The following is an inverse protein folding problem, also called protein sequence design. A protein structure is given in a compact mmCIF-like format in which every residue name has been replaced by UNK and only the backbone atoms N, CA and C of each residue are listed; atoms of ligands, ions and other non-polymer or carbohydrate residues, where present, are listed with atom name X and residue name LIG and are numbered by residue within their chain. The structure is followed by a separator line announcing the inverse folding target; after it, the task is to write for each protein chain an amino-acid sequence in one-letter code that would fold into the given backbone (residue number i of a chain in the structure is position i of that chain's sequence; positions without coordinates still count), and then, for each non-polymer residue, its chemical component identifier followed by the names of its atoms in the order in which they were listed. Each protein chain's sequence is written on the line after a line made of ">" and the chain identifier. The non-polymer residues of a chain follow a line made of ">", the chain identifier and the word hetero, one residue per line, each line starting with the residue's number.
data_IF_326032460147
#
_entry.id   IF_326032460147
#
_cell.length_a   1.000
_cell.length_b   1.000
_cell.length_c   1.000
_cell.angle_alpha   90.00
_cell.angle_beta   90.00
_cell.angle_gamma   90.00
#
_symmetry.space_group_name_H-M   'P 1'
#
loop_
_entity.id
_entity.type
_entity.pdbx_description
1 polymer ?
#
# COMPACT_ATOMS: atom_id res chain seq x y z
N UNK A 1 2.21 -9.38 -18.07
CA UNK A 1 2.10 -9.31 -19.59
C UNK A 1 0.37 -8.30 -20.00
N UNK A 2 -0.47 -9.39 -20.03
CA UNK A 2 -1.54 -9.14 -20.33
C UNK A 2 -2.48 -7.65 -20.15
N UNK A 3 -2.40 -7.07 -18.94
CA UNK A 3 -2.65 -5.88 -18.46
C UNK A 3 -1.70 -4.80 -19.20
N UNK A 4 -0.20 -5.30 -18.82
CA UNK A 4 0.55 -3.86 -19.58
C UNK A 4 0.58 -4.13 -21.25
N UNK A 5 -0.06 -5.01 -22.03
CA UNK A 5 -0.27 -4.84 -23.41
C UNK A 5 -1.54 -3.87 -23.03
N UNK A 6 -2.59 -4.31 -22.48
CA UNK A 6 -3.79 -3.37 -22.49
C UNK A 6 -3.77 -2.05 -22.52
N UNK A 7 -2.55 -1.34 -21.36
CA UNK A 7 -2.55 -0.39 -20.98
C UNK A 7 -1.62 0.06 -22.37
N UNK A 8 -0.60 -0.13 -23.01
CA UNK A 8 -0.30 0.07 -24.01
C UNK A 8 -1.10 0.74 -25.20
N UNK A 9 -2.25 -0.48 -25.27
CA UNK A 9 -3.41 -0.06 -26.54
C UNK A 9 -4.01 1.51 -26.05
N UNK A 10 -4.31 1.80 -25.03
CA UNK A 10 -4.50 3.02 -24.45
C UNK A 10 -3.86 4.10 -24.58
N UNK A 11 -2.64 3.65 -24.62
CA UNK A 11 -1.54 4.93 -24.51
C UNK A 11 -1.64 5.37 -26.43
N UNK A 12 -2.09 4.22 -27.22
CA UNK A 12 -2.02 4.44 -28.67
C UNK A 12 -2.99 4.83 -29.38
N UNK A 13 -3.81 4.40 -29.04
CA UNK A 13 -5.85 4.43 -29.21
C UNK A 13 -6.26 5.61 -28.03
N UNK A 14 -6.14 6.93 -28.54
CA UNK A 14 -6.43 8.03 -27.81
C UNK A 14 -8.20 8.57 -28.52
N UNK A 15 -8.85 8.72 -27.43
CA UNK A 15 -10.72 8.63 -27.57
C UNK A 15 -10.80 10.45 -27.02
N UNK A 16 -9.63 11.08 -26.35
CA UNK A 16 -9.49 12.11 -25.92
C UNK A 16 -8.45 13.07 -25.85
N UNK A 17 -8.36 13.72 -26.27
CA UNK A 17 -6.93 15.15 -26.40
C UNK A 17 -7.53 16.14 -25.28
N UNK A 18 -5.83 16.63 -24.68
CA UNK A 18 -6.39 17.74 -23.55
C UNK A 18 -5.76 19.09 -24.63
N UNK A 19 -6.99 20.04 -24.63
CA UNK A 19 -6.76 21.50 -25.42
C UNK A 19 -6.28 22.24 -23.77
N UNK A 20 -5.48 23.58 -24.63
CA UNK A 20 -4.91 24.76 -23.91
C UNK A 20 -5.22 25.83 -24.21
N UNK A 21 -5.87 27.26 -24.13
CA UNK A 21 -5.85 28.23 -24.23
C UNK A 21 -6.09 29.25 -23.31
N UNK A 22 -5.19 29.98 -23.28
CA UNK A 22 -5.13 31.57 -22.21
C UNK A 22 -5.11 31.17 -20.68
N UNK A 23 -4.65 29.47 -20.85
CA UNK A 23 -3.72 29.33 -19.06
C UNK A 23 -4.94 28.60 -19.31
N UNK A 24 -6.33 27.83 -19.40
CA UNK A 24 -7.17 27.21 -19.40
C UNK A 24 -7.10 25.60 -20.41
N UNK A 25 -7.39 24.67 -19.57
CA UNK A 25 -7.03 23.65 -20.25
C UNK A 25 -8.42 22.73 -19.84
N UNK A 26 -9.25 22.23 -21.51
CA UNK A 26 -10.20 20.79 -21.29
C UNK A 26 -9.66 19.60 -21.85
N UNK A 27 -10.84 18.72 -22.01
CA UNK A 27 -10.89 17.64 -22.88
C UNK A 27 -11.96 17.56 -24.05
N UNK A 28 -11.09 17.39 -25.44
CA UNK A 28 -12.09 17.21 -26.23
C UNK A 28 -12.22 15.67 -26.76
N UNK A 29 -13.10 15.38 -27.08
CA UNK A 29 -13.21 13.87 -27.75
C UNK A 29 -12.54 14.05 -29.20
N UNK A 30 -11.78 12.92 -29.54
CA UNK A 30 -11.43 12.78 -31.10
C UNK A 30 -12.00 11.40 -31.21
N UNK A 31 -11.62 11.64 -32.91
CA UNK A 31 -11.68 10.18 -33.28
C UNK A 31 -10.91 8.58 -32.79
N UNK A 32 -11.56 7.52 -32.17
CA UNK A 32 -10.75 6.75 -31.81
C UNK A 32 -11.13 5.34 -32.57
N UNK A 33 -10.55 4.26 -32.04
CA UNK A 33 -10.76 2.65 -32.71
C UNK A 33 -11.87 2.81 -31.62
N UNK A 34 -13.13 1.94 -31.79
CA UNK A 34 -14.10 1.93 -30.71
C UNK A 34 -13.97 0.58 -29.86
N UNK A 35 -13.47 -0.64 -30.82
CA UNK A 35 -13.47 -1.80 -30.46
C UNK A 35 -12.08 -1.89 -29.54
N UNK A 36 -10.99 -1.06 -29.15
CA UNK A 36 -10.12 -0.87 -28.48
C UNK A 36 -10.12 -0.49 -27.19
N UNK A 37 -9.46 -0.68 -25.81
CA UNK A 37 -9.67 0.26 -25.48
C UNK A 37 -8.74 1.22 -25.56
N UNK A 38 -9.57 2.74 -24.93
CA UNK A 38 -8.71 3.59 -25.46
C UNK A 38 -8.51 4.69 -24.11
N UNK A 39 -7.63 5.69 -24.32
CA UNK A 39 -6.79 6.99 -23.34
C UNK A 39 -7.07 8.19 -23.55
N UNK A 40 -7.04 8.53 -23.28
CA UNK A 40 -6.28 10.28 -22.90
C UNK A 40 -5.02 10.70 -23.56
N UNK A 41 -5.27 11.42 -24.65
CA UNK A 41 -3.46 11.99 -24.89
C UNK A 41 -3.00 13.38 -23.91
N UNK A 42 -2.38 12.62 -23.52
CA UNK A 42 -1.25 13.28 -21.51
C UNK A 42 -0.07 13.33 -22.06
N UNK A 43 0.29 14.48 -21.25
CA UNK A 43 1.89 14.52 -21.18
C UNK A 43 2.37 13.74 -20.14
N UNK A 44 3.31 12.50 -20.45
CA UNK A 44 3.97 12.26 -19.39
C UNK A 44 4.55 12.50 -18.09
N UNK A 45 5.12 13.79 -17.76
CA UNK A 45 5.90 14.46 -16.88
C UNK A 45 4.49 14.68 -15.79
N UNK A 46 3.20 14.44 -16.75
CA UNK A 46 2.06 14.90 -15.14
C UNK A 46 1.22 13.65 -15.23
N UNK A 47 1.21 13.30 -16.17
CA UNK A 47 0.61 11.19 -16.13
C UNK A 47 0.21 11.16 -17.23
N UNK A 48 0.14 9.98 -17.42
CA UNK A 48 -0.41 9.97 -19.05
C UNK A 48 -0.31 8.02 -18.88
N UNK A 49 -1.02 7.23 -19.85
CA UNK A 49 -0.86 5.72 -20.11
C UNK A 49 0.24 5.23 -20.00
N UNK A 50 1.70 6.30 -20.76
CA UNK A 50 2.65 5.70 -20.85
C UNK A 50 3.63 5.53 -19.04
N UNK A 51 3.54 6.85 -18.66
CA UNK A 51 3.33 6.65 -17.30
C UNK A 51 3.40 5.60 -16.61
N UNK A 52 1.74 5.85 -16.12
CA UNK A 52 1.15 3.79 -15.55
C UNK A 52 1.97 2.79 -15.79
N UNK A 53 2.06 2.84 -17.79
CA UNK A 53 3.07 1.77 -18.26
C UNK A 53 4.15 1.25 -17.99
N UNK A 54 4.89 2.42 -17.07
CA UNK A 54 6.40 2.47 -16.79
C UNK A 54 6.35 1.82 -15.19
N UNK A 55 5.17 2.06 -14.42
CA UNK A 55 4.96 1.99 -12.76
C UNK A 55 4.86 0.35 -13.05
N UNK A 56 3.79 0.03 -13.95
CA UNK A 56 3.25 -1.35 -13.84
C UNK A 56 4.06 -2.12 -14.44
N UNK A 57 5.17 -2.10 -15.50
CA UNK A 57 5.79 -2.41 -16.37
C UNK A 57 7.22 -2.69 -15.40
N UNK A 58 7.80 -1.72 -14.63
CA UNK A 58 8.73 -1.99 -13.64
C UNK A 58 8.32 -2.78 -13.05
N UNK A 59 7.39 -2.76 -12.08
CA UNK A 59 6.85 -4.31 -11.10
C UNK A 59 6.93 -5.47 -11.68
N UNK A 60 6.07 -5.64 -13.08
CA UNK A 60 6.02 -7.01 -13.81
C UNK A 60 7.53 -7.33 -14.24
N UNK A 61 8.30 -6.61 -14.55
CA UNK A 61 9.93 -6.78 -15.09
C UNK A 61 10.60 -7.52 -13.56
N UNK A 62 10.18 -6.78 -12.63
CA UNK A 62 10.53 -7.19 -11.44
C UNK A 62 9.88 -8.38 -10.57
N UNK A 63 8.91 -8.60 -10.59
CA UNK A 63 8.48 -9.60 -10.80
C UNK A 63 8.95 -11.09 -11.48
N UNK A 64 8.81 -10.80 -12.85
CA UNK A 64 9.78 -11.69 -13.93
C UNK A 64 11.37 -12.36 -13.41
N UNK A 65 12.45 -11.23 -13.06
CA UNK A 65 13.27 -11.39 -12.49
C UNK A 65 13.68 -11.65 -11.28
N UNK A 66 12.87 -11.60 -10.13
CA UNK A 66 12.79 -11.81 -8.97
C UNK A 66 11.81 -13.27 -9.16
N UNK A 67 11.21 -13.71 -9.89
CA UNK A 67 10.43 -15.49 -9.88
C UNK A 67 11.33 -16.40 -10.42
N UNK A 68 12.23 -16.03 -11.98
CA UNK A 68 12.90 -16.91 -12.23
C UNK A 68 14.74 -16.56 -11.95
N UNK A 69 14.98 -15.89 -11.75
CA UNK A 69 16.35 -15.52 -11.19
C UNK A 69 16.19 -15.94 -9.50
N UNK A 70 15.45 -16.28 -9.05
CA UNK A 70 15.99 -16.86 -6.74
C UNK A 70 14.86 -18.46 -7.48
N UNK A 71 16.20 -19.17 -7.33
CA UNK A 71 16.17 -20.40 -7.31
C UNK A 71 16.31 -20.95 -6.03
N UNK A 72 16.69 -20.43 -4.96
CA UNK A 72 17.51 -20.77 -3.72
C UNK A 72 16.44 -20.11 -2.99
N UNK A 73 16.65 -20.99 -1.55
CA UNK A 73 15.50 -20.66 -0.46
C UNK A 73 16.60 -19.36 0.20
N UNK A 74 17.73 -19.43 0.01
CA UNK A 74 18.60 -18.69 1.35
C UNK A 74 18.50 -17.45 0.45
N UNK A 75 18.34 -16.96 -0.70
CA UNK A 75 18.34 -16.18 -1.76
C UNK A 75 17.53 -15.45 -1.31
N UNK A 76 16.43 -16.21 -1.32
CA UNK A 76 14.66 -15.89 -1.40
C UNK A 76 14.77 -14.79 0.22
N UNK A 77 15.27 -15.48 1.25
CA UNK A 77 14.90 -15.28 2.80
C UNK A 77 16.25 -14.13 2.62
N UNK A 78 17.37 -14.09 2.15
CA UNK A 78 18.52 -12.91 1.90
C UNK A 78 18.01 -11.53 1.31
N UNK A 79 16.94 -11.53 0.08
CA UNK A 79 16.27 -10.85 -0.17
C UNK A 79 15.28 -9.79 0.83
N UNK A 80 14.64 -10.36 1.40
CA UNK A 80 13.18 -10.55 2.17
C UNK A 80 13.90 -9.41 3.51
N UNK A 81 15.48 -10.41 3.88
CA UNK A 81 15.08 -9.83 5.24
C UNK A 81 16.49 -8.29 4.54
N UNK A 82 16.59 -8.26 3.23
CA UNK A 82 17.60 -6.52 2.73
C UNK A 82 16.55 -5.67 3.01
N UNK A 83 15.08 -6.31 2.64
CA UNK A 83 13.88 -5.28 2.79
C UNK A 83 13.29 -4.96 3.98
N UNK A 84 13.23 -6.06 4.82
CA UNK A 84 12.55 -5.70 6.31
C UNK A 84 13.87 -5.00 7.01
N UNK A 85 15.03 -5.19 6.60
CA UNK A 85 16.09 -4.23 7.40
C UNK A 85 15.95 -2.84 7.14
N UNK A 86 15.89 -2.81 6.03
CA UNK A 86 15.94 -1.55 4.96
C UNK A 86 14.69 -0.43 5.56
N UNK A 87 13.40 -1.64 5.64
CA UNK A 87 12.24 -0.73 6.07
C UNK A 87 12.32 -0.42 7.46
N UNK A 88 12.74 -1.04 8.54
CA UNK A 88 12.84 -1.12 9.70
C UNK A 88 13.61 0.06 10.24
N UNK A 89 14.95 0.26 9.39
CA UNK A 89 15.98 1.45 8.99
C UNK A 89 15.13 3.10 8.69
N UNK A 90 13.99 2.56 7.88
CA UNK A 90 13.16 3.77 7.05
C UNK A 90 12.36 4.34 8.62
N UNK A 91 11.87 3.59 9.11
CA UNK A 91 10.71 3.37 10.22
C UNK A 91 11.42 4.05 11.71
N UNK A 92 12.83 4.03 11.50
CA UNK A 92 13.87 4.43 12.48
C UNK A 92 14.33 5.84 12.75
N UNK A 93 14.29 6.24 11.00
CA UNK A 93 14.73 7.40 10.82
C UNK A 93 13.56 7.93 10.60
N UNK A 94 12.20 7.80 10.35
CA UNK A 94 11.25 8.94 10.65
C UNK A 94 10.60 9.23 11.28
N UNK A 95 11.23 8.13 12.68
CA UNK A 95 10.94 8.29 14.38
C UNK A 95 11.88 9.84 14.62
N UNK A 96 13.23 9.29 14.29
CA UNK A 96 14.18 10.66 14.73
C UNK A 96 14.10 11.86 14.11
N UNK A 97 13.30 11.55 12.65
CA UNK A 97 12.99 13.13 12.33
C UNK A 97 11.99 13.82 12.60
N UNK A 98 11.44 12.81 13.54
CA UNK A 98 10.27 13.61 14.11
C UNK A 98 10.39 14.07 15.57
N UNK A 99 11.26 13.40 16.22
CA UNK A 99 11.81 14.05 17.37
C UNK A 99 13.06 15.30 17.11
N UNK A 100 13.36 15.12 15.69
CA UNK A 100 14.25 16.30 15.62
C UNK A 100 13.52 17.45 15.09
N UNK A 101 11.98 17.13 14.65
CA UNK A 101 10.73 18.41 14.05
C UNK A 101 11.35 18.73 12.85
N UNK A 102 11.70 18.12 11.95
CA UNK A 102 12.59 18.23 10.53
C UNK A 102 11.32 18.72 9.67
N UNK A 103 11.76 19.48 9.00
CA UNK A 103 10.48 19.67 7.59
C UNK A 103 11.31 19.18 6.44
N UNK A 104 12.27 18.77 6.19
CA UNK A 104 13.11 17.47 5.21
C UNK A 104 12.86 16.68 5.26
N UNK A 105 12.26 15.82 4.09
CA UNK A 105 12.63 14.76 3.70
C UNK A 105 14.09 14.22 3.48
N UNK A 106 14.42 12.72 4.34
CA UNK A 106 15.61 12.89 5.21
C UNK A 106 16.74 14.31 5.45
N UNK A 107 16.12 14.87 6.12
CA UNK A 107 17.28 16.48 6.40
C UNK A 107 17.73 16.94 5.37
N UNK A 108 17.38 16.52 3.82
CA UNK A 108 18.07 16.92 2.84
C UNK A 108 17.30 17.84 2.46
N UNK A 109 16.28 17.46 2.00
CA UNK A 109 15.10 17.53 0.52
C UNK A 109 13.70 18.58 1.24
N UNK A 110 13.43 19.89 0.91
CA UNK A 110 12.01 20.45 1.78
C UNK A 110 11.35 19.73 0.86
N UNK A 111 10.19 19.04 1.57
CA UNK A 111 9.18 18.71 1.47
C UNK A 111 8.12 19.71 0.75
N UNK A 112 7.47 19.39 -0.57
CA UNK A 112 6.44 19.89 -0.51
C UNK A 112 4.96 19.87 -0.13
N UNK A 113 4.78 18.45 0.97
CA UNK A 113 4.22 18.53 1.49
C UNK A 113 3.82 18.78 2.91
N UNK A 114 3.18 18.92 4.15
CA UNK A 114 3.52 19.30 5.08
C UNK A 114 3.70 18.80 6.36
N UNK A 115 3.61 17.35 6.26
CA UNK A 115 3.95 15.72 6.91
C UNK A 115 4.86 15.17 6.43
N UNK A 116 5.90 15.28 5.41
CA UNK A 116 6.56 14.04 5.57
C UNK A 116 6.81 13.02 6.42
N UNK A 117 7.03 11.59 5.53
CA UNK A 117 7.64 10.38 6.78
C UNK A 117 8.76 9.75 6.02
N UNK A 118 10.15 9.61 6.68
CA UNK A 118 11.11 9.35 6.35
C UNK A 118 11.16 9.83 5.35
N UNK A 119 11.50 8.52 4.29
CA UNK A 119 11.81 9.28 2.34
C UNK A 119 11.00 9.19 1.67
N UNK A 120 9.63 8.98 2.44
CA UNK A 120 8.55 9.82 2.07
C UNK A 120 7.68 10.95 1.99
N UNK A 121 7.74 11.64 1.05
CA UNK A 121 7.51 13.12 0.95
C UNK A 121 5.70 13.14 1.25
N UNK A 122 4.94 12.33 0.89
CA UNK A 122 3.48 11.80 1.56
C UNK A 122 3.41 10.75 2.87
N UNK A 123 3.20 11.11 4.14
CA UNK A 123 3.15 10.42 5.31
C UNK A 123 2.25 9.10 4.87
N UNK A 124 0.96 9.40 4.56
CA UNK A 124 0.18 8.28 4.42
C UNK A 124 0.97 7.20 3.01
N UNK A 125 1.67 7.37 2.31
CA UNK A 125 2.17 6.30 1.59
C UNK A 125 3.39 6.05 2.13
N UNK A 126 4.37 6.70 3.10
CA UNK A 126 4.85 6.08 3.70
C UNK A 126 4.17 5.33 4.92
N UNK A 127 3.59 5.46 5.31
CA UNK A 127 3.36 4.41 6.63
C UNK A 127 2.57 3.02 6.14
N UNK A 128 1.97 3.51 4.57
CA UNK A 128 1.62 2.08 3.80
C UNK A 128 2.77 1.26 3.47
N UNK A 129 3.73 2.06 3.33
CA UNK A 129 4.99 0.80 2.90
C UNK A 129 5.40 0.45 4.20
N UNK A 130 5.30 1.21 5.26
CA UNK A 130 5.26 0.79 6.55
C UNK A 130 4.84 -0.56 7.08
N UNK A 131 3.47 -0.21 6.62
CA UNK A 131 2.51 -1.89 7.00
C UNK A 131 3.15 -2.98 6.07
N UNK A 132 3.11 -2.81 5.04
CA UNK A 132 3.76 -3.36 4.05
C UNK A 132 5.23 -4.00 4.58
N UNK A 133 6.24 -3.32 5.12
CA UNK A 133 7.67 -4.12 5.96
C UNK A 133 7.25 -4.50 7.14
N UNK A 134 5.68 -4.43 7.85
CA UNK A 134 5.61 -5.16 8.98
C UNK A 134 5.16 -6.99 8.28
N UNK A 135 4.16 -6.59 7.06
CA UNK A 135 3.85 -7.90 6.36
C UNK A 135 5.02 -8.81 6.11
N UNK A 136 6.45 -8.31 5.73
CA UNK A 136 7.30 -9.11 5.39
C UNK A 136 7.97 -9.69 6.38
N UNK A 137 7.93 -8.42 7.59
CA UNK A 137 8.73 -8.85 8.97
C UNK A 137 8.19 -10.52 9.55
N UNK A 138 6.66 -10.44 9.43
CA UNK A 138 6.04 -11.63 9.98
C UNK A 138 5.82 -12.45 9.10
N UNK A 139 6.07 -12.41 7.91
CA UNK A 139 6.21 -13.53 7.14
C UNK A 139 6.91 -14.29 7.47
N UNK A 140 8.56 -13.66 7.57
CA UNK A 140 10.36 -14.19 7.80
C UNK A 140 9.80 -14.66 9.55
N UNK A 141 9.10 -14.21 10.13
CA UNK A 141 8.56 -14.87 11.94
C UNK A 141 8.30 -15.72 11.37
N UNK A 142 6.93 -16.07 11.08
CA UNK A 142 6.38 -17.69 11.01
C UNK A 142 7.85 -18.55 10.78
N UNK A 143 8.30 -18.24 9.50
CA UNK A 143 9.18 -18.81 8.72
C UNK A 143 10.34 -19.52 9.52
N UNK A 144 11.01 -18.68 10.35
CA UNK A 144 11.82 -18.69 11.23
C UNK A 144 12.00 -19.36 12.75
N UNK A 145 10.72 -19.38 12.85
CA UNK A 145 9.98 -20.10 14.08
C UNK A 145 9.75 -21.28 13.80
N UNK A 146 9.10 -21.49 12.72
CA UNK A 146 9.34 -22.86 12.25
C UNK A 146 10.15 -23.85 11.88
N UNK A 147 11.32 -22.46 11.70
CA UNK A 147 12.49 -23.52 11.67
C UNK A 147 13.11 -23.91 13.10
N UNK A 148 13.20 -22.61 13.61
CA UNK A 148 13.48 -23.01 15.08
C UNK A 148 13.31 -23.79 16.05
N UNK A 149 11.85 -24.27 15.97
CA UNK A 149 10.94 -25.29 16.17
C UNK A 149 11.61 -26.92 16.31
N UNK A 150 11.45 -26.82 14.66
CA UNK A 150 11.80 -27.71 13.89
C UNK A 150 13.81 -28.23 14.69
N UNK A 151 14.40 -27.56 15.01
CA UNK A 151 15.76 -27.78 15.54
C UNK A 151 16.13 -27.68 17.00
N UNK A 152 14.52 -27.84 17.61
CA UNK A 152 14.56 -27.90 19.38
C UNK A 152 15.53 -26.52 19.45
N UNK A 153 15.20 -25.33 19.46
CA UNK A 153 16.01 -24.38 19.30
C UNK A 153 14.83 -23.09 20.04
N UNK A 154 15.53 -22.78 21.21
CA UNK A 154 14.33 -21.66 21.85
C UNK A 154 14.42 -20.35 21.50
N UNK A 155 15.71 -19.95 21.21
CA UNK A 155 15.76 -18.21 20.19
C UNK A 155 16.23 -19.10 18.76
N UNK A 156 16.24 -17.61 18.18
CA UNK A 156 16.35 -17.22 16.58
C UNK A 156 16.01 -15.96 16.08
N UNK A 157 16.20 -16.02 14.52
CA UNK A 157 16.02 -14.91 13.75
C UNK A 157 14.47 -13.99 14.33
N UNK A 158 13.44 -15.09 14.13
CA UNK A 158 12.28 -14.65 14.80
C UNK A 158 12.22 -13.50 15.78
N UNK A 159 12.83 -13.70 17.14
CA UNK A 159 12.98 -12.52 18.10
C UNK A 159 13.60 -11.24 17.57
N UNK A 160 14.05 -10.93 16.38
CA UNK A 160 14.69 -9.70 16.10
C UNK A 160 13.78 -8.96 15.07
N UNK A 161 13.02 -10.23 14.69
CA UNK A 161 11.47 -9.76 13.68
C UNK A 161 10.26 -9.32 14.98
N UNK A 162 10.31 -9.47 16.02
CA UNK A 162 9.29 -9.27 16.77
C UNK A 162 9.87 -7.62 16.92
N UNK A 163 10.77 -7.63 17.25
CA UNK A 163 11.66 -6.08 17.86
C UNK A 163 11.22 -5.26 16.27
N UNK A 164 11.75 -5.82 15.17
CA UNK A 164 11.41 -4.91 13.98
C UNK A 164 9.84 -4.50 13.62
N UNK A 165 9.01 -5.27 14.13
CA UNK A 165 7.60 -5.41 13.76
C UNK A 165 6.89 -4.22 15.04
N UNK A 166 7.47 -4.42 16.26
CA UNK A 166 7.30 -3.46 17.14
C UNK A 166 7.73 -1.66 16.91
N UNK A 167 9.04 -1.96 15.97
CA UNK A 167 9.56 -0.58 16.02
C UNK A 167 8.99 0.30 14.54
N UNK A 168 8.08 -0.73 13.28
CA UNK A 168 7.92 -0.48 12.57
C UNK A 168 6.23 0.48 12.91
N UNK A 169 5.87 -0.53 13.67
CA UNK A 169 4.24 0.05 14.18
C UNK A 169 4.07 1.35 15.02
N UNK A 170 5.57 1.36 15.78
CA UNK A 170 5.33 2.44 16.73
C UNK A 170 5.60 3.66 15.87
N UNK A 171 6.61 3.53 14.40
CA UNK A 171 6.75 4.89 14.05
C UNK A 171 5.60 5.00 13.08
N UNK A 172 4.50 3.96 12.47
CA UNK A 172 3.15 4.11 11.91
C UNK A 172 2.07 4.78 13.05
N UNK A 173 2.31 4.55 14.43
CA UNK A 173 1.59 5.77 14.97
C UNK A 173 2.01 6.75 15.42
N UNK A 174 2.90 7.04 15.10
CA UNK A 174 3.53 8.49 15.04
C UNK A 174 3.62 9.20 13.86
N UNK A 175 3.09 8.59 12.99
CA UNK A 175 2.80 9.30 11.90
C UNK A 175 1.71 10.11 11.80
N UNK A 176 0.91 9.67 12.67
CA UNK A 176 -0.74 10.11 13.11
C UNK A 176 -1.59 10.02 11.61
N UNK A 177 -1.46 8.85 11.41
CA UNK A 177 -2.11 8.41 9.77
C UNK A 177 -3.31 8.09 10.31
N UNK A 178 -4.74 7.94 10.04
CA UNK A 178 -5.93 7.35 10.23
C UNK A 178 -5.98 6.09 9.48
N UNK A 179 -5.96 6.11 8.59
CA UNK A 179 -5.74 4.51 7.39
C UNK A 179 -4.25 4.00 7.79
N UNK A 180 -3.43 4.90 7.72
CA UNK A 180 -1.92 3.87 8.65
C UNK A 180 -2.04 3.32 9.98
N UNK A 181 -2.55 3.64 11.10
CA UNK A 181 -3.15 3.25 12.17
C UNK A 181 -4.05 2.69 12.01
N UNK A 182 -5.31 2.57 11.19
CA UNK A 182 -6.18 1.59 11.53
C UNK A 182 -5.54 0.74 10.66
N UNK A 183 -5.34 0.06 9.48
CA UNK A 183 -4.71 -1.00 8.66
C UNK A 183 -3.48 -1.37 9.56
N UNK A 184 -2.49 -0.79 9.98
CA UNK A 184 -1.41 -1.40 10.44
C UNK A 184 -2.01 -2.25 11.80
N UNK A 185 -3.06 -1.35 12.45
CA UNK A 185 -3.32 -2.03 13.88
C UNK A 185 -4.21 -3.66 13.67
N UNK A 186 -5.20 -3.11 12.29
CA UNK A 186 -5.30 -4.59 12.09
C UNK A 186 -4.31 -5.76 12.14
N UNK A 187 -3.46 -5.20 10.86
CA UNK A 187 -2.66 -6.45 10.80
C UNK A 187 -1.98 -6.79 11.94
N UNK A 188 -0.91 -5.99 12.59
CA UNK A 188 -0.47 -6.00 14.27
C UNK A 188 -1.51 -7.08 15.41
N UNK A 189 -3.05 -6.85 15.13
CA UNK A 189 -3.67 -7.40 15.72
C UNK A 189 -3.46 -8.76 15.36
N UNK A 190 -4.04 -8.87 14.20
CA UNK A 190 -4.05 -10.43 13.22
C UNK A 190 -2.39 -11.15 13.69
N UNK A 191 -1.94 -10.25 13.57
CA UNK A 191 0.02 -11.12 13.80
C UNK A 191 0.07 -11.80 14.95
N UNK A 192 -0.08 -10.90 16.31
CA UNK A 192 -0.16 -10.86 17.69
C UNK A 192 -1.22 -12.20 18.01
N UNK A 193 -2.27 -12.55 17.31
CA UNK A 193 -3.73 -13.51 17.59
C UNK A 193 -2.88 -14.89 17.08
N UNK A 194 -2.17 -15.13 15.78
CA UNK A 194 -1.80 -15.61 15.06
C UNK A 194 -0.03 -16.33 15.93
N UNK A 195 0.64 -15.29 16.93
CA UNK A 195 1.50 -15.49 17.30
C UNK A 195 0.89 -16.41 18.62
N UNK A 196 0.06 -15.50 19.31
CA UNK A 196 -0.37 -16.35 20.84
C UNK A 196 -1.26 -17.69 20.70
N UNK A 197 -1.76 -17.81 19.14
CA UNK A 197 -2.54 -18.76 18.91
C UNK A 197 -1.53 -20.59 18.85
N UNK A 198 -0.53 -19.92 17.81
CA UNK A 198 0.60 -20.68 17.74
C UNK A 198 1.41 -21.23 18.92
N UNK A 199 1.67 -20.16 20.15
CA UNK A 199 2.31 -20.50 21.38
C UNK A 199 1.72 -21.62 22.15
N UNK A 200 0.16 -21.53 22.38
CA UNK A 200 -0.36 -22.30 22.75
C UNK A 200 -0.73 -23.61 22.07
N UNK A 201 -0.72 -23.70 21.12
CA UNK A 201 -0.31 -25.07 20.13
C UNK A 201 0.86 -25.36 20.44
N UNK A 202 1.91 -25.02 20.65
CA UNK A 202 3.11 -26.01 20.66
C UNK A 202 3.45 -26.67 22.35
N UNK A 203 3.71 -27.69 22.67
CA UNK A 203 4.18 -28.38 23.98
C UNK A 203 4.98 -27.87 24.10
N UNK A 204 6.10 -26.99 23.68
CA UNK A 204 7.59 -26.50 23.60
C UNK A 204 7.44 -25.90 24.73
N UNK A 205 6.69 -24.99 25.39
CA UNK A 205 6.50 -23.52 26.01
C UNK A 205 7.25 -24.06 27.38
N UNK A 206 7.19 -25.50 27.54
CA UNK A 206 8.04 -26.07 29.40
C UNK A 206 9.36 -25.85 29.25
N UNK A 207 10.07 -25.78 28.30
CA UNK A 207 11.58 -25.64 28.30
C UNK A 207 12.84 -24.32 28.22
N UNK A 208 12.15 -23.09 28.40
CA UNK A 208 12.55 -22.02 28.01
C UNK A 208 11.84 -20.56 28.55
N UNK A 209 10.76 -20.82 29.82
CA UNK A 209 10.36 -19.92 30.27
C UNK A 209 11.56 -18.77 30.82
N UNK A 210 12.70 -18.75 30.84
CA UNK A 210 13.55 -17.50 31.47
C UNK A 210 14.00 -16.88 30.09
N UNK A 211 14.17 -17.67 29.20
CA UNK A 211 14.78 -17.11 27.26
C UNK A 211 13.30 -16.59 27.02
N UNK A 212 12.02 -16.96 27.21
CA UNK A 212 10.76 -16.39 26.88
C UNK A 212 10.79 -15.39 27.94
N UNK A 213 11.00 -15.34 29.12
CA UNK A 213 10.44 -14.12 29.48
C UNK A 213 11.38 -12.56 29.76
N UNK A 214 13.38 -12.82 29.57
CA UNK A 214 14.03 -12.18 29.07
C UNK A 214 13.79 -11.47 27.52
N UNK A 215 12.84 -12.19 26.63
CA UNK A 215 12.85 -11.91 24.94
C UNK A 215 11.51 -10.80 25.53
N UNK A 216 10.35 -11.35 26.21
CA UNK A 216 9.40 -10.64 26.45
C UNK A 216 9.38 -9.25 27.41
N UNK A 217 10.79 -9.31 28.34
CA UNK A 217 10.87 -7.73 29.13
C UNK A 217 11.70 -7.21 27.93
N UNK A 218 12.54 -7.57 27.05
CA UNK A 218 13.13 -6.74 26.17
C UNK A 218 11.70 -5.96 25.05
N UNK A 219 10.94 -6.88 24.38
CA UNK A 219 10.27 -6.64 23.56
C UNK A 219 9.09 -5.65 24.52
N UNK A 220 8.71 -5.92 25.76
CA UNK A 220 7.86 -5.21 26.67
C UNK A 220 8.67 -3.78 26.91
N UNK A 221 9.65 -3.84 27.31
CA UNK A 221 10.22 -2.71 27.46
C UNK A 221 10.41 -1.58 26.15
N UNK A 222 10.57 -2.07 24.85
CA UNK A 222 10.49 -1.76 23.56
C UNK A 222 8.94 -1.29 23.26
N UNK A 223 8.36 -1.88 23.71
CA UNK A 223 6.45 -1.77 23.37
C UNK A 223 6.29 -0.61 24.47
N UNK A 224 6.79 -0.54 26.11
CA UNK A 224 6.72 0.50 26.89
C UNK A 224 7.65 1.75 26.20
N UNK A 225 8.28 1.61 26.13
CA UNK A 225 8.82 2.84 25.34
C UNK A 225 8.08 3.51 24.27
N UNK A 226 7.77 2.46 23.48
CA UNK A 226 7.19 3.26 21.96
C UNK A 226 5.66 3.79 22.39
N UNK A 227 5.24 2.99 23.89
CA UNK A 227 4.07 3.62 24.50
C UNK A 227 4.26 5.09 24.36
N UNK A 228 5.10 5.76 25.40
CA UNK A 228 5.78 6.68 25.75
C UNK A 228 6.11 7.88 24.92
N UNK A 229 6.37 7.39 23.80
CA UNK A 229 6.91 7.97 22.86
C UNK A 229 4.90 8.33 22.24
N UNK A 230 4.38 7.57 21.72
CA UNK A 230 2.85 7.83 21.27
C UNK A 230 2.23 8.76 21.67
N UNK A 231 1.71 9.43 21.25
CA UNK A 231 0.81 10.85 21.47
C UNK A 231 -0.69 10.34 21.61
N UNK A 232 -1.23 9.12 22.16
CA UNK A 232 -2.37 8.83 22.20
C UNK A 232 -3.66 9.81 22.27
N UNK A 233 -3.46 10.66 22.83
CA UNK A 233 -4.26 11.87 23.14
C UNK A 233 -4.97 12.55 21.28
N UNK A 234 -2.92 12.78 20.56
CA UNK A 234 -2.98 13.23 19.69
C UNK A 234 -3.78 12.34 19.00
N UNK A 235 -3.96 10.55 18.92
CA UNK A 235 -4.41 10.16 18.23
C UNK A 235 -6.25 9.83 18.85
N UNK A 236 -6.76 9.71 19.70
CA UNK A 236 -7.75 10.21 20.37
C UNK A 236 -8.33 11.41 19.29
N UNK A 237 -7.74 12.89 19.44
CA UNK A 237 -8.22 13.78 18.34
C UNK A 237 -8.20 13.70 17.18
N UNK A 238 -7.01 12.51 16.53
CA UNK A 238 -7.40 12.22 15.31
C UNK A 238 -9.20 11.81 15.09
N UNK A 239 -8.84 10.58 15.79
CA UNK A 239 -10.10 9.67 15.74
C UNK A 239 -11.75 10.46 15.75
N UNK A 240 -11.72 11.51 16.98
CA UNK A 240 -12.49 12.24 16.74
C UNK A 240 -13.82 11.77 17.81
N UNK A 241 -14.91 12.51 17.50
CA UNK A 241 -16.03 11.74 18.18
C UNK A 241 -16.45 10.90 16.52
N UNK A 242 -16.26 9.64 16.33
CA UNK A 242 -16.32 8.32 15.07
C UNK A 242 -18.25 8.96 14.93
N UNK A 243 -19.04 9.58 15.77
CA UNK A 243 -19.89 10.00 15.26
C UNK A 243 -20.46 10.81 14.45
N UNK A 244 -19.99 12.12 15.03
CA UNK A 244 -19.55 13.43 13.86
C UNK A 244 -18.84 12.85 12.53
N UNK A 245 -18.07 11.85 12.63
CA UNK A 245 -17.27 11.90 11.32
C UNK A 245 -17.89 11.17 10.39
N UNK A 246 -19.11 10.00 11.34
CA UNK A 246 -20.11 9.51 10.33
C UNK A 246 -20.82 10.31 9.72
N UNK A 247 -21.30 11.44 10.46
CA UNK A 247 -22.38 11.88 10.11
C UNK A 247 -22.09 12.86 8.86
N UNK A 248 -21.00 13.51 9.16
CA UNK A 248 -19.91 14.42 8.05
C UNK A 248 -19.74 13.78 6.97
N UNK A 249 -19.54 12.32 7.26
CA UNK A 249 -19.28 12.03 5.96
C UNK A 249 -19.05 11.61 4.78
N UNK A 250 -20.88 11.75 4.43
CA UNK A 250 -21.17 12.29 2.99
C UNK A 250 -20.84 13.61 2.54
N UNK A 251 -20.15 14.32 3.57
CA UNK A 251 -19.68 16.31 3.28
C UNK A 251 -18.16 15.86 3.06
N UNK A 252 -17.42 14.47 3.43
CA UNK A 252 -15.85 14.51 3.08
C UNK A 252 -15.54 14.74 1.67
N UNK A 253 -14.76 15.53 1.01
CA UNK A 253 -14.04 15.96 -0.32
C UNK A 253 -13.60 14.00 -0.54
N UNK A 254 -13.11 13.51 0.32
CA UNK A 254 -12.42 12.17 -0.61
C UNK A 254 -13.87 11.28 -0.82
N UNK A 255 -14.52 11.18 -0.54
CA UNK A 255 -16.16 10.58 -0.56
C UNK A 255 -16.83 10.94 -1.51
N UNK A 256 -16.99 12.34 -1.82
CA UNK A 256 -17.84 12.91 -2.89
C UNK A 256 -16.44 13.05 -4.03
N UNK A 257 -15.14 12.61 -4.05
CA UNK A 257 -14.71 12.51 -5.26
C UNK A 257 -14.74 10.99 -5.63
N UNK A 258 -14.99 9.94 -4.46
CA UNK A 258 -15.22 8.68 -5.03
C UNK A 258 -16.19 8.24 -5.55
N UNK A 259 -17.36 9.47 -4.61
CA UNK A 259 -18.44 8.91 -5.54
C UNK A 259 -18.80 9.57 -6.84
N UNK A 260 -18.40 10.80 -7.57
CA UNK A 260 -18.13 11.39 -8.93
C UNK A 260 -17.21 10.20 -9.71
N UNK A 261 -16.00 9.90 -9.30
CA UNK A 261 -15.44 8.55 -9.94
C UNK A 261 -16.48 7.40 -10.07
N UNK A 262 -16.95 6.66 -9.06
CA UNK A 262 -17.38 5.81 -9.75
C UNK A 262 -18.59 6.19 -10.62
N UNK A 263 -19.46 7.37 -10.79
CA UNK A 263 -20.47 7.49 -11.37
C UNK A 263 -19.87 8.05 -13.04
N UNK A 264 -18.59 8.62 -12.67
CA UNK A 264 -17.67 8.65 -14.16
C UNK A 264 -17.66 7.07 -14.82
N UNK A 265 -17.24 5.85 -13.97
CA UNK A 265 -16.81 4.57 -14.57
C UNK A 265 -18.08 4.01 -15.35
N UNK A 266 -19.37 4.46 -14.60
CA UNK A 266 -20.16 3.75 -14.89
C UNK A 266 -20.72 4.25 -16.51
N UNK A 267 -20.13 5.30 -16.82
CA UNK A 267 -19.69 5.97 -18.51
C UNK A 267 -19.25 4.91 -19.12
N UNK A 268 -18.02 4.04 -19.08
CA UNK A 268 -17.44 3.42 -19.85
C UNK A 268 -16.88 2.52 -19.38
N UNK A 269 -17.26 1.49 -19.17
CA UNK A 269 -17.82 0.62 -17.95
C UNK A 269 -16.94 -0.92 -18.73
N UNK A 270 -16.62 -1.05 -20.09
CA UNK A 270 -16.28 -1.98 -20.58
C UNK A 270 -14.71 -1.84 -20.56
N UNK A 271 -14.00 -0.67 -21.34
CA UNK A 271 -12.57 -0.48 -21.33
C UNK A 271 -12.25 0.92 -20.18
N UNK A 272 -12.82 1.32 -19.38
CA UNK A 272 -12.64 2.23 -18.79
C UNK A 272 -12.23 3.62 -19.35
N UNK A 273 -11.93 5.06 -18.99
CA UNK A 273 -11.55 5.59 -19.64
C UNK A 273 -9.80 6.21 -20.08
N UNK A 274 -9.20 5.40 -19.90
CA UNK A 274 -7.65 4.93 -20.07
C UNK A 274 -6.73 5.05 -18.52
N UNK A 275 -6.13 4.29 -18.90
CA UNK A 275 -5.12 4.37 -16.99
C UNK A 275 -3.96 5.78 -17.76
N UNK A 276 -4.08 6.51 -15.98
CA UNK A 276 -3.90 7.93 -15.50
C UNK A 276 -4.44 9.19 -16.32
N UNK A 277 -5.82 8.50 -16.60
CA UNK A 277 -6.82 9.37 -17.16
C UNK A 277 -7.60 10.44 -16.56
N UNK A 278 -7.38 9.64 -15.11
CA UNK A 278 -8.90 10.50 -14.19
C UNK A 278 -8.73 11.88 -13.58
N UNK A 279 -7.05 12.71 -13.74
CA UNK A 279 -6.94 13.74 -13.00
C UNK A 279 -7.49 14.54 -14.60
N UNK A 280 -8.13 13.97 -15.68
CA UNK A 280 -7.84 15.04 -16.78
C UNK A 280 -9.70 15.17 -16.69
N UNK A 281 -10.15 14.15 -17.24
CA UNK A 281 -11.55 13.93 -16.98
C UNK A 281 -12.35 14.68 -15.76
N UNK A 282 -12.05 14.16 -14.74
CA UNK A 282 -12.31 14.47 -13.37
C UNK A 282 -12.98 16.05 -13.06
N UNK A 283 -12.06 17.09 -13.57
CA UNK A 283 -12.83 18.23 -13.45
C UNK A 283 -14.00 18.01 -14.62
N UNK A 284 -13.72 17.61 -15.47
CA UNK A 284 -15.70 17.64 -16.63
C UNK A 284 -16.38 17.87 -15.44
N UNK A 285 -16.76 16.98 -14.55
CA UNK A 285 -17.75 16.35 -13.35
C UNK A 285 -17.33 17.18 -12.14
N UNK A 286 -16.32 17.40 -11.52
CA UNK A 286 -15.80 18.64 -10.59
C UNK A 286 -16.77 19.75 -10.57
N UNK A 287 -16.93 20.22 -11.76
CA UNK A 287 -17.49 21.55 -11.94
C UNK A 287 -19.16 21.52 -11.54
N UNK A 288 -19.81 20.61 -11.31
CA UNK A 288 -21.14 20.60 -10.93
C UNK A 288 -20.98 20.23 -9.22
N UNK A 289 -19.91 20.43 -8.46
CA UNK A 289 -20.17 20.36 -7.09
C UNK A 289 -18.68 21.37 -6.65
N UNK A 290 -19.80 22.44 -6.00
CA UNK A 290 -18.78 23.57 -5.46
C UNK A 290 -18.14 23.22 -4.38
N UNK A 291 -18.33 22.56 -3.67
CA UNK A 291 -18.22 21.76 -2.24
C UNK A 291 -16.64 21.52 -2.48
N UNK A 292 -16.13 20.77 -3.37
CA UNK A 292 -14.69 20.43 -4.23
C UNK A 292 -14.38 20.84 -5.11
N UNK A 293 -15.08 21.41 -5.59
CA UNK A 293 -14.78 22.76 -7.18
C UNK A 293 -13.81 23.84 -6.36
N UNK A 294 -14.36 24.10 -5.36
CA UNK A 294 -13.77 25.71 -4.83
C UNK A 294 -12.96 25.26 -3.39
N UNK A 295 -12.08 26.25 -3.54
CA UNK A 295 -10.71 26.15 -1.91
C UNK A 295 -11.67 26.67 -1.00
N UNK A 296 -12.69 27.61 -0.90
CA UNK A 296 -13.49 28.02 0.16
C UNK A 296 -14.77 29.03 -0.50
N UNK A 297 -15.85 28.84 0.31
CA UNK A 297 -17.31 29.85 0.17
C UNK A 297 -16.54 31.42 1.44
N UNK A 298 -16.68 32.43 0.33
CA UNK A 298 -16.93 33.87 0.74
C UNK A 298 -18.26 34.88 0.94
N UNK A 299 -18.66 35.00 2.27
CA UNK A 299 -20.06 35.76 2.28
C UNK A 299 -20.56 36.85 1.43
N UNK A 300 -19.43 37.56 0.88
CA UNK A 300 -19.47 38.87 0.01
C UNK A 300 -18.99 37.98 -1.49
N UNK A 301 -18.36 37.46 -2.03
CA UNK A 301 -17.66 36.88 -2.89
C UNK A 301 -18.08 35.47 -3.95
N UNK A 302 -18.68 34.93 -2.78
CA UNK A 302 -19.07 33.76 -3.23
C UNK A 302 -17.96 32.79 -3.59
N UNK A 303 -17.73 31.79 -4.15
CA UNK A 303 -16.75 30.69 -4.63
C UNK A 303 -15.25 30.95 -4.52
N UNK A 304 -14.48 30.89 -3.88
CA UNK A 304 -13.08 31.45 -4.43
C UNK A 304 -12.23 30.42 -4.68
N UNK A 305 -11.74 30.50 -5.93
CA UNK A 305 -10.11 29.71 -6.07
C UNK A 305 -10.41 28.01 -6.61
N UNK A 306 -9.73 27.78 -7.07
CA UNK A 306 -9.88 25.87 -7.95
C UNK A 306 -9.12 25.07 -7.06
N UNK A 307 -9.83 24.51 -6.67
CA UNK A 307 -8.95 22.71 -6.15
C UNK A 307 -8.93 21.78 -7.35
N UNK A 308 -7.52 21.16 -7.38
CA UNK A 308 -6.68 20.89 -8.64
C UNK A 308 -6.51 19.14 -7.53
N UNK A 309 -7.18 18.00 -8.20
CA UNK A 309 -6.96 16.75 -7.66
C UNK A 309 -6.46 15.83 -8.69
N UNK A 310 -5.14 15.34 -7.65
CA UNK A 310 -4.45 14.16 -8.77
C UNK A 310 -5.13 13.15 -8.78
N UNK A 311 -5.50 12.18 -7.48
CA UNK A 311 -5.92 11.48 -7.35
C UNK A 311 -7.56 11.30 -6.59
N UNK A 312 -8.18 10.35 -7.10
CA UNK A 312 -9.56 9.93 -6.38
C UNK A 312 -9.42 10.47 -4.74
N UNK A 313 -8.03 9.37 -4.31
CA UNK A 313 -8.10 8.99 -2.76
C UNK A 313 -8.83 7.52 -2.71
N UNK A 314 -9.15 6.82 -3.92
CA UNK A 314 -9.78 5.46 -3.73
C UNK A 314 -8.90 4.92 -4.79
N UNK A 315 -8.24 4.18 -4.42
CA UNK A 315 -7.24 3.36 -5.29
C UNK A 315 -8.33 2.43 -6.50
N UNK A 316 -8.89 1.46 -5.57
CA UNK A 316 -9.90 0.84 -6.22
C UNK A 316 -11.38 1.51 -7.33
N UNK A 317 -11.83 2.09 -7.13
CA UNK A 317 -13.09 2.82 -7.86
C UNK A 317 -11.61 3.79 -8.50
N UNK A 318 -10.69 4.11 -8.99
CA UNK A 318 -10.09 4.73 -9.60
C UNK A 318 -9.54 4.02 -10.71
N UNK A 319 -9.00 2.61 -10.52
CA UNK A 319 -8.55 2.05 -11.27
C UNK A 319 -9.63 1.02 -12.15
N UNK A 320 -10.77 1.18 -11.55
CA UNK A 320 -12.24 0.44 -12.19
C UNK A 320 -12.49 1.51 -12.78
N UNK A 321 -12.82 3.11 -12.71
CA UNK A 321 -12.88 3.99 -13.98
C UNK A 321 -11.98 4.39 -15.23
N UNK A 322 -10.52 3.47 -14.83
CA UNK A 322 -9.30 3.95 -15.92
C UNK A 322 -9.17 2.71 -16.67
N UNK A 323 -9.31 1.58 -15.72
CA UNK A 323 -9.11 0.12 -16.63
C UNK A 323 -10.50 -0.37 -17.51
N UNK A 324 -11.68 0.05 -16.71
CA UNK A 324 -12.50 -0.69 -17.21
C UNK A 324 -13.04 -2.24 -16.39
N UNK A 325 -13.76 -2.97 -16.86
CA UNK A 325 -14.17 -4.61 -16.60
C UNK A 325 -13.42 -5.30 -17.17
N UNK A 326 -12.69 -4.97 -18.08
CA UNK A 326 -11.54 -5.86 -19.03
C UNK A 326 -10.18 -5.86 -17.92
N UNK A 327 -9.56 -4.02 -17.91
CA UNK A 327 -8.32 -4.08 -17.00
C UNK A 327 -7.92 -4.31 -15.68
N UNK A 328 -9.44 -4.22 -14.96
CA UNK A 328 -9.71 -4.47 -13.69
C UNK A 328 -10.03 -6.12 -13.90
N UNK A 329 -10.29 -7.08 -14.50
CA UNK A 329 -10.24 -8.38 -14.82
C UNK A 329 -8.41 -8.72 -14.32
N UNK A 330 -7.86 -8.32 -15.31
CA UNK A 330 -6.45 -8.89 -15.48
C UNK A 330 -5.79 -8.35 -14.92
N UNK A 331 -5.87 -6.95 -13.78
CA UNK A 331 -5.33 -6.77 -12.91
C UNK A 331 -5.57 -8.27 -12.04
N UNK A 332 -7.14 -8.07 -11.64
CA UNK A 332 -7.23 -8.89 -10.24
C UNK A 332 -6.95 -10.56 -10.52
N UNK A 333 -6.60 -11.07 -11.92
CA UNK A 333 -6.50 -12.15 -12.04
C UNK A 333 -4.56 -12.40 -11.45
N UNK A 334 -3.82 -10.97 -11.48
CA UNK A 334 -2.25 -11.06 -11.20
C UNK A 334 -2.21 -11.73 -9.56
N UNK A 335 -3.51 -10.92 -8.66
CA UNK A 335 -3.53 -11.47 -7.32
C UNK A 335 -4.29 -12.66 -7.06
N UNK A 336 -5.13 -13.40 -7.96
CA UNK A 336 -5.89 -14.86 -8.01
C UNK A 336 -4.40 -15.95 -7.84
N UNK A 337 -3.72 -15.62 -8.58
CA UNK A 337 -2.43 -16.06 -8.78
C UNK A 337 -1.61 -16.81 -7.65
N UNK A 338 -1.34 -15.09 -6.64
CA UNK A 338 -0.82 -15.42 -5.83
C UNK A 338 -1.68 -16.23 -4.37
N UNK A 339 -2.58 -15.90 -4.67
CA UNK A 339 -3.80 -16.28 -3.69
C UNK A 339 -3.90 -17.97 -3.95
N UNK A 340 -4.10 -18.32 -5.06
CA UNK A 340 -3.89 -19.29 -5.42
C UNK A 340 -2.08 -19.89 -5.21
N UNK A 341 -1.63 -19.89 -5.37
CA UNK A 341 0.19 -19.92 -4.94
C UNK A 341 0.08 -20.68 -3.88
N UNK A 342 -0.11 -19.72 -2.64
CA UNK A 342 -0.32 -19.52 -1.33
C UNK A 342 -1.35 -20.81 -1.19
N UNK A 343 -2.41 -20.97 -1.30
CA UNK A 343 -3.06 -21.64 -1.02
C UNK A 343 -2.90 -23.18 -0.98
N UNK A 344 -2.26 -23.32 -2.40
CA UNK A 344 -1.55 -24.54 -3.16
C UNK A 344 -0.12 -24.91 -2.44
N UNK A 345 0.86 -24.13 -2.93
CA UNK A 345 2.09 -24.20 -2.23
C UNK A 345 2.83 -24.02 -1.04
N UNK A 346 2.24 -23.56 -0.19
CA UNK A 346 2.51 -23.11 1.21
C UNK A 346 2.98 -24.43 2.08
N UNK A 347 2.56 -25.57 2.21
CA UNK A 347 2.92 -26.66 2.67
C UNK A 347 3.96 -26.18 4.00
N UNK A 348 3.66 -26.37 5.02
CA UNK A 348 4.58 -26.27 6.35
C UNK A 348 4.96 -25.00 6.62
N UNK A 349 4.34 -23.70 6.16
CA UNK A 349 4.28 -22.84 6.42
C UNK A 349 3.18 -22.30 6.18
N UNK A 350 2.03 -22.62 6.68
CA UNK A 350 0.50 -21.92 6.81
C UNK A 350 0.19 -20.84 7.20
N UNK A 351 0.97 -20.73 8.54
CA UNK A 351 0.82 -19.30 9.01
C UNK A 351 1.94 -18.17 8.39
N UNK A 352 3.15 -18.37 7.80
CA UNK A 352 3.55 -17.01 6.82
C UNK A 352 2.31 -17.39 5.54
N UNK A 353 1.77 -18.07 4.99
CA UNK A 353 0.86 -17.73 4.06
C UNK A 353 -0.28 -16.61 4.76
N UNK A 354 -0.84 -16.73 5.62
CA UNK A 354 -1.63 -16.06 6.41
C UNK A 354 -1.72 -15.28 6.73
N UNK A 355 -0.62 -14.53 6.88
CA UNK A 355 0.10 -13.06 7.19
C UNK A 355 0.11 -12.49 5.69
N UNK A 356 0.55 -13.22 4.64
CA UNK A 356 0.88 -12.80 3.46
C UNK A 356 -0.59 -12.10 2.98
N UNK A 357 -1.55 -13.51 2.88
CA UNK A 357 -3.08 -12.77 2.77
C UNK A 357 -3.85 -11.85 3.11
N UNK A 358 -3.57 -11.80 4.73
CA UNK A 358 -3.91 -10.62 5.62
C UNK A 358 -2.85 -9.26 4.89
N UNK A 359 -2.01 -9.45 4.99
CA UNK A 359 -1.11 -8.24 4.24
C UNK A 359 -1.71 -7.66 3.02
N UNK A 360 -1.98 -8.51 2.30
CA UNK A 360 -2.69 -8.72 0.98
C UNK A 360 -4.17 -7.37 1.26
N UNK A 361 -5.50 -8.20 1.99
CA UNK A 361 -6.25 -7.95 2.45
C UNK A 361 -6.28 -6.37 3.23
N UNK A 362 -5.05 -6.45 4.16
CA UNK A 362 -5.02 -4.87 4.47
C UNK A 362 -4.80 -3.90 3.71
N UNK A 363 -3.48 -4.16 2.56
CA UNK A 363 -3.32 -3.40 1.35
C UNK A 363 -4.56 -2.83 0.73
N UNK A 364 -5.15 -3.89 -0.07
CA UNK A 364 -6.43 -3.22 -0.83
C UNK A 364 -7.43 -2.95 0.10
N UNK A 365 -7.46 -3.07 1.52
CA UNK A 365 -8.21 -2.14 2.15
C UNK A 365 -8.11 -0.51 2.69
N UNK A 366 -6.59 -0.57 2.81
CA UNK A 366 -6.57 0.86 2.55
C UNK A 366 -6.30 1.62 1.46
N UNK A 367 -5.92 0.71 0.10
CA UNK A 367 -6.04 1.64 -1.09
C UNK A 367 -7.46 1.63 -1.60
N UNK A 368 -9.12 1.12 -0.64
CA UNK A 368 -10.05 1.77 -0.82
C UNK A 368 -10.46 3.03 -0.71
N UNK A 369 -9.19 3.41 0.41
CA UNK A 369 -9.87 4.84 1.45
C UNK A 369 -8.49 5.86 1.40
N UNK A 370 -7.45 5.32 0.68
CA UNK A 370 -6.00 6.30 0.10
C UNK A 370 -6.01 5.69 -0.81
N UNK A 371 -4.98 6.53 -1.47
CA UNK A 371 -4.08 5.95 -3.17
C UNK A 371 -2.54 5.46 -3.21
N UNK A 372 -2.65 4.70 -2.26
CA UNK A 372 -1.46 4.08 -2.25
C UNK A 372 -0.96 3.41 -3.22
N UNK A 373 -1.66 2.59 -3.87
CA UNK A 373 -1.05 1.95 -5.18
C UNK A 373 -0.92 3.03 -6.39
N UNK A 374 -1.56 4.27 -6.44
CA UNK A 374 -0.85 5.25 -7.33
C UNK A 374 0.99 5.70 -7.10
N UNK A 375 1.60 5.33 -5.81
CA UNK A 375 3.22 5.57 -5.28
C UNK A 375 3.65 4.65 -5.61
N UNK A 376 4.83 4.65 -7.18
CA UNK A 376 5.18 3.76 -7.81
C UNK A 376 6.64 2.96 -6.64
N UNK A 377 6.91 3.50 -5.75
CA UNK A 377 7.83 3.07 -4.59
C UNK A 377 6.98 2.11 -4.10
N UNK A 378 5.79 2.58 -3.18
CA UNK A 378 5.29 1.41 -2.33
C UNK A 378 4.03 0.05 -3.73
N UNK A 379 3.75 0.35 -4.77
CA UNK A 379 3.60 -0.37 -5.55
C UNK A 379 4.36 -1.56 -6.26
N UNK A 380 5.80 -1.32 -6.61
CA UNK A 380 6.75 -2.15 -6.48
C UNK A 380 7.42 -2.75 -5.85
N UNK A 381 7.46 -1.73 -4.70
CA UNK A 381 7.74 -2.70 -3.43
C UNK A 381 6.84 -3.93 -2.95
N UNK A 382 5.81 -3.33 -2.88
CA UNK A 382 4.40 -4.20 -2.51
C UNK A 382 4.98 -5.67 -3.40
N UNK A 383 4.45 -5.45 -4.67
CA UNK A 383 4.84 -6.69 -5.75
C UNK A 383 6.42 -7.21 -5.40
N UNK A 384 7.23 -6.70 -5.17
CA UNK A 384 8.42 -7.14 -5.47
C UNK A 384 8.30 -8.04 -3.92
N UNK A 385 7.83 -7.54 -2.72
CA UNK A 385 7.38 -8.64 -1.49
C UNK A 385 6.85 -9.52 -1.54
N UNK A 386 5.91 -9.41 -2.36
CA UNK A 386 4.34 -10.54 -2.76
C UNK A 386 5.44 -11.70 -3.37
N UNK A 387 6.33 -11.16 -3.89
CA UNK A 387 6.40 -12.55 -4.92
C UNK A 387 7.28 -12.80 -5.00
N UNK A 388 8.28 -12.33 -3.90
CA UNK A 388 9.66 -12.99 -2.96
C UNK A 388 8.76 -13.86 -1.95
N UNK A 389 7.95 -13.62 -1.21
CA UNK A 389 7.20 -14.28 -0.27
C UNK A 389 6.80 -15.68 -0.86
N UNK A 390 5.95 -15.52 -1.44
CA UNK A 390 5.55 -16.55 -2.30
C UNK A 390 6.39 -17.87 -3.32
N UNK A 391 7.21 -17.19 -3.15
CA UNK A 391 8.91 -18.07 -3.94
C UNK A 391 9.11 -18.33 -3.15
N UNK A 392 9.51 -17.61 -1.67
CA UNK A 392 10.48 -18.78 -0.54
C UNK A 392 9.46 -19.89 0.02
N UNK A 393 8.17 -19.51 -0.40
CA UNK A 393 6.70 -20.49 0.60
C UNK A 393 6.90 -21.71 -0.52
N UNK A 394 7.14 -21.23 -1.96
CA UNK A 394 6.86 -22.87 -2.89
C UNK A 394 7.76 -23.56 -2.85
N UNK A 395 9.43 -22.82 -2.81
CA UNK A 395 11.10 -23.34 -2.98
C UNK A 395 10.67 -24.40 -1.09
N UNK A 396 10.09 -23.96 -0.42
CA UNK A 396 10.15 -25.02 0.89
C UNK A 396 9.02 -26.07 0.99
N UNK A 397 8.02 -25.85 -0.09
CA UNK A 397 7.02 -26.80 -0.50
C UNK A 397 7.49 -28.11 -1.03
N UNK A 398 8.63 -27.09 -2.12
CA UNK A 398 9.04 -28.09 -3.31
C UNK A 398 10.21 -29.42 -2.70
N UNK A 399 10.90 -29.24 -1.59
CA UNK A 399 11.66 -30.20 -0.69
C UNK A 399 11.05 -30.55 0.11
N UNK A 400 9.41 -30.63 0.30
CA UNK A 400 9.07 -31.73 1.11
C UNK A 400 8.35 -32.44 0.89
N UNK A 401 8.44 -32.17 -0.83
CA UNK A 401 7.32 -33.20 -1.55
C UNK A 401 8.78 -34.01 -2.52
N UNK A 402 9.40 -33.52 -3.17
CA UNK A 402 10.81 -34.25 -3.44
C UNK A 402 11.99 -33.95 -3.00
#
# INVERSE_FOLDING_TARGET
>A
MLLTIYITIQGFNHAWEIRSRDGRWWVEMIQSVTWLPSGVDSNYETMSAFRVLANFGAAFLLICGLWVGIRRRKSAVLVLWILVVSGSAMALVAILQKMADADKVLWLIKSANRNPWGSFFYRNQGVAYLTMIMVGAAVLYFYHLNRSERRGQSGGPHMLLCVAIALVYASICLALSRGGILFGGIFIGGFTIAAIGRSFLSLSMRRSLLVSLLAFSILGSGVYGAYRLVDFEAIKRRFGDINETIETADRDSRMICTKITWQMAQKELVFGWGAGSWRYIFPMYQKSHPEIFYIRYHKKKGWIGRRFYHEAHNDIVQYFFELGIVGSILFLLTFAYWVFSLAFRSSGNALSAVMLLLGMAVAFGHAFVEFIFQSPAYWIGFSGMLCISVKLLALHAERRYG
#
